data_IF_886154014121
#
_entry.id   IF_886154014121
#
_cell.length_a   1.000
_cell.length_b   1.000
_cell.length_c   1.000
_cell.angle_alpha   90.00
_cell.angle_beta   90.00
_cell.angle_gamma   90.00
#
_symmetry.space_group_name_H-M   'P 1'
#
loop_
_entity.id
_entity.type
_entity.pdbx_description
1 polymer ?
#
# COMPACT_ATOMS: atom_id res chain seq x y z
N UNK A 1 7.55 16.76 17.13
CA UNK A 1 8.26 17.07 15.80
C UNK A 1 8.44 17.74 15.70
N UNK A 2 9.85 18.21 15.04
CA UNK A 2 10.64 19.50 14.48
C UNK A 2 9.68 19.96 13.30
N UNK A 3 9.76 21.33 13.61
CA UNK A 3 8.97 22.17 12.04
C UNK A 3 9.06 21.53 10.75
N UNK A 4 10.54 21.06 10.51
CA UNK A 4 11.03 20.36 9.26
C UNK A 4 10.51 19.25 9.05
N UNK A 5 10.51 18.59 9.65
CA UNK A 5 9.66 16.30 10.04
C UNK A 5 8.22 16.92 9.34
N UNK A 6 7.61 18.02 10.13
CA UNK A 6 6.16 18.13 10.17
C UNK A 6 5.81 18.71 8.53
N UNK A 7 6.27 19.85 8.18
CA UNK A 7 5.82 20.43 6.50
C UNK A 7 6.22 19.24 5.70
N UNK A 8 7.82 18.43 5.87
CA UNK A 8 7.73 17.39 4.84
C UNK A 8 6.73 16.00 4.50
N UNK A 9 6.12 16.05 5.55
CA UNK A 9 5.01 15.02 6.49
C UNK A 9 3.83 15.96 5.56
N UNK A 10 3.42 16.82 5.62
CA UNK A 10 2.55 17.44 5.32
C UNK A 10 2.17 17.44 3.48
N UNK A 11 3.60 17.99 3.34
CA UNK A 11 3.72 18.07 1.99
C UNK A 11 3.51 16.86 0.89
N UNK A 12 4.12 15.87 1.48
CA UNK A 12 3.99 14.39 1.37
C UNK A 12 2.60 13.70 1.06
N UNK A 13 2.22 14.01 2.31
CA UNK A 13 1.05 13.37 2.13
C UNK A 13 -0.37 14.11 1.56
N UNK A 14 -0.05 15.85 1.70
CA UNK A 14 -0.85 16.40 0.32
C UNK A 14 -0.88 15.56 -1.22
N UNK A 15 0.38 15.54 -1.24
CA UNK A 15 0.49 14.70 -2.62
C UNK A 15 0.18 12.90 -3.15
N UNK A 16 0.16 12.80 -1.76
CA UNK A 16 -0.76 11.20 -1.65
C UNK A 16 -1.99 11.37 -1.56
N UNK A 17 -3.16 12.23 -0.92
CA UNK A 17 -4.27 12.35 -1.57
C UNK A 17 -4.68 12.53 -2.66
N UNK A 18 -3.90 13.83 -3.57
CA UNK A 18 -4.10 13.78 -4.56
C UNK A 18 -3.93 12.81 -5.43
N UNK A 19 -3.10 12.14 -5.72
CA UNK A 19 -2.83 10.99 -6.13
C UNK A 19 -3.77 9.68 -5.92
N UNK A 20 -4.34 9.56 -4.68
CA UNK A 20 -4.98 8.59 -4.64
C UNK A 20 -6.27 8.78 -4.04
N UNK A 21 -7.15 9.51 -4.98
CA UNK A 21 -8.36 10.15 -4.39
C UNK A 21 -9.87 8.95 -3.84
N UNK A 22 -10.08 9.61 -2.71
CA UNK A 22 -11.29 8.93 -1.80
C UNK A 22 -10.82 7.03 -0.80
N UNK A 23 -9.29 7.15 -1.49
CA UNK A 23 -8.59 6.34 -0.88
C UNK A 23 -8.62 6.29 0.59
N UNK A 24 -9.40 6.62 1.88
CA UNK A 24 -9.10 7.34 2.93
C UNK A 24 -8.36 6.24 3.75
N UNK A 25 -8.59 4.94 3.35
CA UNK A 25 -7.64 3.98 4.50
C UNK A 25 -6.60 3.23 4.01
N UNK A 26 -5.94 3.92 2.86
CA UNK A 26 -4.78 4.27 2.24
C UNK A 26 -4.01 5.14 2.96
N UNK A 27 -4.89 6.33 2.75
CA UNK A 27 -3.98 7.68 3.24
C UNK A 27 -4.07 7.24 4.98
N UNK A 28 -4.89 6.99 5.58
CA UNK A 28 -4.28 6.60 6.71
C UNK A 28 -2.97 5.88 7.29
N UNK A 29 -2.96 4.64 6.43
CA UNK A 29 -1.87 3.42 6.86
C UNK A 29 -0.91 4.17 5.95
N UNK A 30 -0.77 5.14 4.98
CA UNK A 30 0.63 5.64 4.43
C UNK A 30 1.01 7.00 5.47
N UNK A 31 -0.19 7.72 6.25
CA UNK A 31 0.42 8.56 6.98
C UNK A 31 1.16 8.32 8.39
N UNK A 32 0.47 7.18 8.85
CA UNK A 32 0.92 6.38 10.22
C UNK A 32 2.66 6.22 10.10
N UNK A 33 3.02 5.32 8.99
CA UNK A 33 4.09 5.28 8.76
C UNK A 33 5.07 6.17 8.35
N UNK A 34 4.83 7.16 7.40
CA UNK A 34 5.47 8.31 7.03
C UNK A 34 5.74 8.98 8.58
N UNK A 35 4.74 9.25 8.96
CA UNK A 35 5.01 10.23 10.76
C UNK A 35 6.24 9.24 11.33
N UNK A 36 6.43 8.14 11.22
CA UNK A 36 7.18 7.20 11.93
C UNK A 36 8.36 7.74 11.12
N UNK A 37 8.70 7.51 9.96
CA UNK A 37 9.73 7.18 9.49
C UNK A 37 11.19 8.55 8.91
N UNK A 38 9.73 9.32 9.02
CA UNK A 38 10.45 10.81 8.47
C UNK A 38 11.84 11.59 8.91
N UNK A 39 11.61 11.65 10.17
CA UNK A 39 13.45 12.01 10.90
C UNK A 39 14.10 11.29 10.29
N UNK A 40 14.26 9.57 9.84
CA UNK A 40 15.18 8.96 9.36
C UNK A 40 15.73 9.36 8.03
N UNK A 41 14.36 9.67 7.09
CA UNK A 41 14.70 10.06 6.20
C UNK A 41 14.94 11.14 5.54
N UNK A 42 14.52 12.57 6.65
CA UNK A 42 15.52 13.44 6.70
C UNK A 42 16.89 13.90 7.57
N UNK A 43 17.10 12.89 7.93
CA UNK A 43 18.70 12.44 8.27
C UNK A 43 19.59 12.22 7.42
N UNK A 44 19.02 11.52 6.08
CA UNK A 44 20.18 10.85 5.20
C UNK A 44 19.45 11.43 3.93
N UNK A 45 20.14 12.48 3.48
CA UNK A 45 19.44 13.17 2.13
C UNK A 45 19.44 12.42 1.06
N UNK A 46 20.32 11.64 0.45
CA UNK A 46 20.35 10.68 -0.66
C UNK A 46 18.76 10.16 -0.69
N UNK A 47 18.13 9.60 0.47
CA UNK A 47 16.73 8.92 0.64
C UNK A 47 15.70 9.86 -0.04
N UNK A 48 15.90 11.25 0.47
CA UNK A 48 15.18 12.25 -0.12
C UNK A 48 14.75 11.89 -1.91
N UNK A 49 16.50 12.33 -1.95
CA UNK A 49 17.14 12.33 -3.45
C UNK A 49 16.57 11.21 -4.49
N UNK A 50 16.43 10.20 -3.74
CA UNK A 50 16.05 8.82 -4.19
C UNK A 50 14.28 8.82 -4.41
N UNK A 51 13.54 9.30 -3.36
CA UNK A 51 12.10 9.33 -4.05
C UNK A 51 11.91 8.16 -2.83
N UNK A 52 12.42 7.70 -1.43
CA UNK A 52 11.97 6.50 -1.40
C UNK A 52 10.84 6.07 -0.77
N UNK A 53 10.52 6.81 -0.26
CA UNK A 53 8.80 7.20 0.36
C UNK A 53 7.78 7.38 -0.52
N UNK A 54 8.09 7.99 -1.62
CA UNK A 54 7.42 7.82 -2.86
C UNK A 54 7.24 6.86 -3.41
N UNK A 55 8.54 5.83 -3.78
CA UNK A 55 8.44 4.43 -4.18
C UNK A 55 7.51 3.36 -3.38
N UNK A 56 8.18 3.31 -2.25
CA UNK A 56 7.47 2.57 -1.19
C UNK A 56 5.67 2.79 -1.26
N UNK A 57 5.23 3.97 -1.41
CA UNK A 57 3.78 4.22 -1.01
C UNK A 57 3.30 4.18 -2.75
N UNK A 58 4.28 3.85 -3.83
CA UNK A 58 3.50 3.18 -5.10
C UNK A 58 3.22 2.44 -5.72
N UNK A 59 1.89 1.29 -5.75
CA UNK A 59 2.02 0.16 -5.79
C UNK A 59 3.24 -0.18 -7.58
N UNK A 60 3.96 -1.55 -7.08
CA UNK A 60 4.47 -1.61 -8.89
C UNK A 60 3.39 -1.92 -9.16
N UNK A 61 2.04 -2.99 -9.34
CA UNK A 61 1.53 -3.02 -10.05
C UNK A 61 -0.34 -3.54 -9.45
N UNK A 62 -1.18 -3.01 -10.03
CA UNK A 62 -2.27 -3.58 -9.84
C UNK A 62 -3.21 -4.28 -10.81
N UNK A 63 -3.45 -5.12 -10.40
CA UNK A 63 -4.45 -6.22 -11.31
C UNK A 63 -5.84 -6.11 -10.60
N UNK A 64 -6.78 -5.75 -11.88
CA UNK A 64 -8.58 -5.82 -11.62
C UNK A 64 -9.07 -6.94 -12.17
N UNK A 65 -9.53 -7.81 -12.13
CA UNK A 65 -10.25 -8.77 -12.88
C UNK A 65 -11.82 -8.88 -12.67
N UNK A 66 -12.46 -9.47 -13.85
CA UNK A 66 -13.93 -9.83 -13.13
C UNK A 66 -14.13 -11.13 -12.90
N UNK A 67 -14.70 -11.84 -11.68
CA UNK A 67 -14.68 -12.89 -11.39
C UNK A 67 -16.12 -13.80 -11.51
N UNK A 68 -16.53 -14.20 -12.48
CA UNK A 68 -18.16 -15.05 -12.53
C UNK A 68 -18.34 -16.18 -12.04
N UNK A 69 -19.03 -16.27 -11.10
CA UNK A 69 -19.56 -17.41 -10.76
C UNK A 69 -20.58 -17.79 -10.39
N UNK A 70 -21.64 -19.43 -9.85
CA UNK A 70 -23.00 -19.70 -9.57
C UNK A 70 -23.02 -19.72 -8.25
N UNK A 71 -24.06 -19.26 -7.55
CA UNK A 71 -24.33 -19.34 -6.35
C UNK A 71 -25.06 -20.69 -5.93
N UNK A 72 -25.68 -20.87 -5.31
CA UNK A 72 -26.70 -22.26 -4.69
C UNK A 72 -27.64 -22.11 -5.10
N UNK A 73 -28.18 -20.98 -5.58
CA UNK A 73 -29.42 -21.00 -6.73
C UNK A 73 -29.73 -21.26 -7.63
N UNK A 74 -28.22 -21.59 -8.27
CA UNK A 74 -28.35 -21.44 -9.95
C UNK A 74 -28.07 -20.33 -10.59
N UNK A 75 -28.05 -19.16 -9.73
CA UNK A 75 -27.72 -17.77 -10.18
C UNK A 75 -26.52 -17.13 -10.94
N UNK A 76 -26.40 -16.51 -11.95
CA UNK A 76 -24.64 -16.17 -12.11
C UNK A 76 -24.65 -14.66 -11.39
N UNK A 77 -23.61 -14.82 -10.98
CA UNK A 77 -23.24 -13.63 -9.91
C UNK A 77 -21.97 -13.55 -10.52
N UNK A 78 -21.31 -12.00 -9.87
CA UNK A 78 -20.05 -11.52 -10.97
C UNK A 78 -19.63 -10.44 -9.72
N UNK A 79 -18.05 -10.82 -9.10
CA UNK A 79 -17.43 -9.98 -8.19
C UNK A 79 -16.18 -9.43 -9.26
N UNK A 80 -15.41 -8.90 -8.23
CA UNK A 80 -14.19 -8.09 -8.50
C UNK A 80 -12.97 -8.43 -8.13
N UNK A 81 -12.48 -9.04 -8.14
CA UNK A 81 -10.71 -9.36 -8.20
C UNK A 81 -9.71 -8.58 -8.21
N UNK A 82 -8.94 -8.51 -6.65
CA UNK A 82 -7.75 -7.31 -7.51
C UNK A 82 -6.37 -8.43 -6.72
N UNK A 83 -5.59 -7.99 -7.05
CA UNK A 83 -4.03 -8.07 -6.78
C UNK A 83 -3.37 -6.90 -6.98
N UNK A 84 -2.83 -6.21 -5.46
CA UNK A 84 -2.11 -5.35 -5.57
C UNK A 84 -0.51 -6.28 -5.15
N UNK A 85 0.39 -5.82 -6.09
CA UNK A 85 1.55 -6.06 -5.74
C UNK A 85 2.12 -4.66 -5.57
N UNK A 86 2.86 -4.89 -4.23
CA UNK A 86 3.14 -3.41 -3.65
C UNK A 86 4.30 -2.93 -3.82
N UNK A 87 5.46 -3.98 -3.51
CA UNK A 87 6.75 -3.98 -3.60
C UNK A 87 7.90 -5.57 -3.03
N UNK A 88 8.63 -4.85 -4.21
CA UNK A 88 9.69 -6.31 -4.42
C UNK A 88 10.88 -5.91 -4.32
N UNK A 89 11.61 -5.30 -3.95
CA UNK A 89 12.90 -4.68 -3.24
C UNK A 89 13.94 -5.48 -2.34
N UNK A 90 12.77 -6.26 -1.60
CA UNK A 90 13.80 -6.97 -1.10
C UNK A 90 13.56 -8.91 -1.52
N UNK A 91 12.41 -8.77 -2.32
CA UNK A 91 11.82 -10.44 -2.91
C UNK A 91 10.40 -10.55 -3.70
N UNK A 92 9.94 -11.40 -3.71
CA UNK A 92 8.83 -11.47 -4.44
C UNK A 92 7.50 -11.25 -3.26
N UNK A 93 6.58 -10.46 -4.15
CA UNK A 93 5.50 -9.86 -3.57
C UNK A 93 4.26 -10.87 -2.71
N UNK A 94 4.53 -11.09 -1.29
CA UNK A 94 3.93 -11.81 -0.63
C UNK A 94 2.97 -11.39 0.45
N UNK A 95 1.77 -11.70 0.36
CA UNK A 95 0.18 -11.29 1.26
C UNK A 95 -0.16 -12.33 1.01
N UNK A 96 -1.18 -12.12 1.62
CA UNK A 96 -3.11 -12.93 2.30
C UNK A 96 -3.59 -12.94 0.89
N UNK A 97 -4.97 -13.34 1.25
CA UNK A 97 -6.14 -12.92 0.26
C UNK A 97 -7.11 -12.16 1.51
N UNK A 98 -7.94 -11.63 1.21
CA UNK A 98 -9.39 -10.88 2.19
C UNK A 98 -10.47 -11.51 0.95
N UNK A 99 -11.33 -12.30 1.69
CA UNK A 99 -12.19 -12.22 0.94
C UNK A 99 -13.18 -11.70 1.83
N UNK A 100 -13.77 -10.89 1.39
CA UNK A 100 -15.02 -10.29 2.17
C UNK A 100 -15.80 -8.86 1.28
N UNK A 101 -16.89 -8.74 1.66
CA UNK A 101 -17.71 -7.66 1.15
C UNK A 101 -17.44 -6.35 1.04
N UNK A 102 -16.50 -6.28 1.60
CA UNK A 102 -15.72 -4.56 2.11
C UNK A 102 -14.45 -4.34 1.32
N UNK A 103 -14.51 -5.83 0.12
CA UNK A 103 -12.85 -5.25 -0.19
C UNK A 103 -12.71 -4.42 -1.33
N UNK A 104 -12.25 -3.67 -1.26
CA UNK A 104 -11.81 -2.25 -2.56
C UNK A 104 -10.41 -1.57 -2.52
N UNK A 105 -10.34 -1.47 -3.84
CA UNK A 105 -8.55 -1.25 -4.05
C UNK A 105 -7.88 -0.23 -2.88
N UNK A 106 -8.49 0.49 -2.12
CA UNK A 106 -8.10 1.72 -1.38
C UNK A 106 -7.80 0.60 0.00
N UNK A 107 -8.94 -0.71 0.49
CA UNK A 107 -8.31 -1.22 1.53
C UNK A 107 -7.33 -2.12 0.96
N UNK A 108 -7.40 -3.02 -0.22
CA UNK A 108 -6.14 -3.85 -0.36
C UNK A 108 -4.82 -3.21 -0.55
N UNK A 109 -5.01 -1.72 -1.50
CA UNK A 109 -3.73 -1.09 -1.00
C UNK A 109 -2.93 -0.51 0.35
N UNK A 110 -3.71 -0.26 1.61
CA UNK A 110 -3.07 -0.30 2.33
C UNK A 110 -2.62 -1.62 2.99
N UNK A 111 -3.74 -2.71 2.92
CA UNK A 111 -2.83 -4.09 3.44
C UNK A 111 -1.80 -4.49 2.91
N UNK A 112 -1.82 -4.27 1.38
CA UNK A 112 -0.22 -4.51 0.65
C UNK A 112 0.89 -3.60 1.37
N UNK A 113 0.54 -2.10 1.47
CA UNK A 113 1.18 -1.29 2.07
C UNK A 113 2.19 -1.89 3.63
N UNK A 114 0.80 -2.03 4.35
CA UNK A 114 1.24 -2.29 5.65
C UNK A 114 2.03 -4.11 5.87
N UNK A 115 1.61 -4.94 4.61
CA UNK A 115 2.25 -6.06 4.50
C UNK A 115 3.67 -6.00 4.22
N UNK A 116 4.26 -4.98 3.35
CA UNK A 116 5.57 -4.85 2.52
C UNK A 116 6.43 -4.26 4.04
N UNK A 117 6.36 -3.66 4.78
CA UNK A 117 6.65 -3.62 6.52
C UNK A 117 7.02 -4.17 7.17
N UNK A 118 5.52 -5.35 6.99
CA UNK A 118 5.50 -6.62 8.23
C UNK A 118 6.21 -7.65 7.69
N UNK A 119 6.49 -7.54 6.11
CA UNK A 119 7.56 -8.60 5.68
C UNK A 119 9.16 -8.53 6.09
N UNK A 120 9.37 -6.92 5.55
CA UNK A 120 10.98 -6.61 5.74
C UNK A 120 11.25 -6.61 7.34
N UNK A 121 10.23 -6.86 8.21
CA UNK A 121 10.93 -7.42 9.74
C UNK A 121 10.97 -8.65 9.97
N UNK A 122 10.98 -9.36 9.24
CA UNK A 122 10.36 -11.20 9.41
C UNK A 122 11.99 -11.66 8.81
N UNK A 123 13.12 -10.33 8.60
CA UNK A 123 14.25 -11.44 8.00
C UNK A 123 14.64 -12.24 6.70
N UNK A 124 13.20 -12.38 6.21
CA UNK A 124 12.91 -13.39 5.11
C UNK A 124 13.39 -12.25 3.68
N UNK A 125 13.71 -12.69 2.12
CA UNK A 125 13.69 -12.09 1.22
C UNK A 125 12.35 -11.95 0.49
N UNK A 126 10.97 -11.23 1.81
CA UNK A 126 9.81 -10.96 0.86
C UNK A 126 9.34 -9.83 0.55
N UNK A 127 9.27 -9.05 -0.52
CA UNK A 127 8.49 -8.03 -0.68
C UNK A 127 7.03 -8.05 -0.33
N UNK A 128 6.18 -7.27 -0.35
CA UNK A 128 4.44 -7.18 -0.08
C UNK A 128 3.78 -6.94 -1.16
N UNK A 129 2.17 -7.65 -0.72
CA UNK A 129 1.32 -7.66 -1.46
C UNK A 129 0.27 -8.26 -0.99
N UNK A 130 -0.99 -7.78 -1.70
CA UNK A 130 -2.16 -8.48 -0.89
C UNK A 130 -3.53 -8.64 -2.09
N UNK A 131 -4.59 -9.89 -1.89
CA UNK A 131 -5.63 -9.98 -2.93
C UNK A 131 -6.45 -10.05 -1.99
#
# INVERSE_FOLDING_TARGET
MNTSVKEYVEQFMADIVAKNPGEVEFHQAVKEVVESVAPYILENPQLVKMKVLERIAEPERVIMFRVPWVNDRGEVMINKGYRVQMNSAIGPYKGGIRFHSSVNLSILKFLAFEQTFKNSLTTLPMGGGKG
#
